data_IF_502865137373
#
_entry.id   IF_502865137373
#
_cell.length_a   1.000
_cell.length_b   1.000
_cell.length_c   1.000
_cell.angle_alpha   90.00
_cell.angle_beta   90.00
_cell.angle_gamma   90.00
#
_symmetry.space_group_name_H-M   'P 1'
#
loop_
_entity.id
_entity.type
_entity.pdbx_description
1 polymer ?
#
# COMPACT_ATOMS: atom_id res chain seq x y z
N UNK A 1 52.79 36.44 10.30
CA UNK A 1 52.53 34.86 10.20
C UNK A 1 50.57 35.18 9.82
N UNK A 2 49.86 35.25 10.65
CA UNK A 2 48.32 35.10 11.15
C UNK A 2 47.84 35.92 10.40
N UNK A 3 48.36 37.12 9.93
CA UNK A 3 47.23 38.02 8.59
C UNK A 3 47.25 37.34 7.29
N UNK A 4 48.01 36.61 6.92
CA UNK A 4 48.12 36.11 5.76
C UNK A 4 47.56 34.59 5.36
N UNK A 5 47.11 33.97 6.76
CA UNK A 5 46.12 32.63 6.85
C UNK A 5 44.50 33.59 7.29
N UNK A 6 44.35 34.59 7.58
CA UNK A 6 42.83 34.93 7.80
C UNK A 6 42.65 35.85 6.27
N UNK A 7 43.52 36.00 5.55
CA UNK A 7 43.09 36.54 3.90
C UNK A 7 43.24 35.06 3.13
N UNK A 8 43.87 34.17 3.37
CA UNK A 8 43.56 32.61 2.60
C UNK A 8 42.17 31.89 2.99
N UNK A 9 42.01 32.36 4.07
CA UNK A 9 40.48 31.50 4.67
C UNK A 9 39.42 32.59 4.15
N UNK A 10 39.50 34.01 4.10
CA UNK A 10 38.34 34.44 3.76
C UNK A 10 38.35 34.43 2.40
N UNK A 11 38.96 33.85 0.83
CA UNK A 11 39.39 34.09 -0.25
C UNK A 11 38.35 32.21 -0.49
N UNK A 12 38.60 31.71 0.52
CA UNK A 12 38.59 30.67 0.39
C UNK A 12 36.81 30.41 0.73
N UNK A 13 36.53 31.24 1.32
CA UNK A 13 35.08 31.28 2.19
C UNK A 13 33.91 32.06 1.40
N UNK A 14 34.93 33.21 0.37
CA UNK A 14 34.34 33.92 -1.16
C UNK A 14 34.24 32.60 -1.95
N UNK A 15 34.88 32.03 -2.60
CA UNK A 15 34.47 30.64 -3.51
C UNK A 15 33.73 29.65 -3.18
N UNK A 16 33.84 29.08 -2.18
CA UNK A 16 32.57 28.59 -1.12
C UNK A 16 31.30 29.23 -1.55
N UNK A 17 31.23 30.44 -1.16
CA UNK A 17 29.44 31.28 -1.04
C UNK A 17 29.67 31.63 -3.01
N UNK A 18 30.46 31.82 -4.08
CA UNK A 18 30.02 32.05 -4.64
C UNK A 18 29.45 30.57 -5.52
N UNK A 19 30.31 29.50 -5.46
CA UNK A 19 29.96 28.21 -5.74
C UNK A 19 28.60 27.73 -5.48
N UNK A 20 28.02 28.36 -3.86
CA UNK A 20 26.49 28.02 -3.64
C UNK A 20 25.64 28.99 -4.47
N UNK A 21 26.35 30.08 -4.25
CA UNK A 21 25.12 31.32 -5.15
C UNK A 21 24.75 30.75 -6.53
N UNK A 22 26.61 30.13 -7.41
CA UNK A 22 26.41 29.45 -8.67
C UNK A 22 25.31 28.16 -8.64
N UNK A 23 25.19 27.60 -7.58
CA UNK A 23 24.58 26.48 -7.68
C UNK A 23 22.81 26.67 -7.41
N UNK A 24 22.67 27.85 -6.75
CA UNK A 24 21.41 28.14 -6.35
C UNK A 24 20.72 28.81 -7.72
N UNK A 25 21.35 29.56 -8.95
CA UNK A 25 21.12 30.50 -9.55
C UNK A 25 20.97 29.64 -10.76
N UNK A 26 21.56 28.33 -10.92
CA UNK A 26 21.74 27.20 -12.14
C UNK A 26 20.70 26.00 -11.87
N UNK A 27 20.33 26.01 -10.48
CA UNK A 27 19.24 25.27 -9.89
C UNK A 27 17.99 25.62 -9.83
N UNK A 28 17.18 26.32 -10.37
CA UNK A 28 15.99 27.01 -9.99
C UNK A 28 14.67 26.30 -9.74
N UNK A 29 14.69 25.00 -10.31
CA UNK A 29 14.11 23.84 -10.04
C UNK A 29 13.55 23.54 -8.77
N UNK A 30 14.90 23.33 -7.97
CA UNK A 30 15.20 22.91 -6.52
C UNK A 30 14.05 23.63 -6.01
N UNK A 31 14.51 25.57 -5.70
CA UNK A 31 14.26 25.80 -4.82
C UNK A 31 12.30 25.99 -5.44
N UNK A 32 12.02 26.28 -6.51
CA UNK A 32 10.48 26.04 -6.69
C UNK A 32 9.88 24.82 -6.32
N UNK A 33 10.49 23.46 -6.69
CA UNK A 33 9.92 22.38 -5.86
C UNK A 33 10.32 22.27 -4.25
N UNK A 34 11.12 23.02 -3.86
CA UNK A 34 10.62 22.73 -2.22
C UNK A 34 9.84 24.07 -1.71
N UNK A 35 9.85 25.00 -2.29
CA UNK A 35 8.53 25.87 -2.17
C UNK A 35 6.98 25.73 -2.47
N UNK A 36 7.05 24.64 -3.73
CA UNK A 36 6.09 23.98 -3.93
C UNK A 36 5.55 22.70 -2.76
N UNK A 37 6.32 22.12 -2.54
CA UNK A 37 6.33 21.03 -1.14
C UNK A 37 6.13 21.99 -0.41
N UNK A 38 6.65 23.01 0.42
CA UNK A 38 6.41 23.73 1.46
C UNK A 38 4.93 23.99 1.20
N UNK A 39 4.03 24.84 0.05
CA UNK A 39 2.72 25.12 0.23
C UNK A 39 2.06 23.58 0.11
N UNK A 40 2.32 22.47 -0.40
CA UNK A 40 1.47 21.57 -0.12
C UNK A 40 1.51 20.68 1.32
N UNK A 41 2.56 21.04 1.90
CA UNK A 41 2.89 20.87 3.66
C UNK A 41 1.91 21.50 4.14
N UNK A 42 1.53 22.81 3.85
CA UNK A 42 1.11 24.40 4.05
C UNK A 42 -0.53 24.10 3.84
N UNK A 43 -0.99 23.08 3.16
CA UNK A 43 -2.42 22.81 2.74
C UNK A 43 -3.00 23.47 2.04
N UNK A 44 -2.06 23.71 1.17
CA UNK A 44 -2.18 24.96 0.10
C UNK A 44 -2.17 24.24 -1.67
N UNK A 45 -3.09 23.01 -1.68
CA UNK A 45 -2.67 21.96 -2.56
C UNK A 45 -2.88 22.85 -4.36
N UNK A 46 -3.72 23.90 -4.30
CA UNK A 46 -3.87 24.19 -6.05
C UNK A 46 -2.43 25.26 -6.34
N UNK A 47 -2.01 26.24 -5.37
CA UNK A 47 -0.87 26.78 -5.21
C UNK A 47 0.29 25.83 -5.49
N UNK A 48 0.77 24.12 -4.61
CA UNK A 48 1.36 23.25 -5.28
C UNK A 48 1.31 22.91 -6.46
N UNK A 49 0.18 22.86 -6.49
CA UNK A 49 -0.24 21.77 -8.25
C UNK A 49 0.28 22.75 -9.43
N UNK A 50 0.03 24.13 -9.38
CA UNK A 50 0.52 25.22 -10.59
C UNK A 50 2.12 24.59 -10.67
N UNK A 51 3.35 24.88 -9.54
CA UNK A 51 4.42 24.30 -9.71
C UNK A 51 5.04 22.73 -10.33
N UNK A 52 4.48 21.79 -9.33
CA UNK A 52 4.22 20.14 -10.05
C UNK A 52 4.11 20.24 -11.16
N UNK A 53 2.82 20.66 -11.99
CA UNK A 53 2.26 20.96 -13.39
C UNK A 53 2.98 21.03 -14.02
N UNK A 54 4.23 22.20 -13.86
CA UNK A 54 4.86 22.74 -15.41
C UNK A 54 5.99 21.76 -14.81
N UNK A 55 6.89 21.05 -13.72
CA UNK A 55 7.71 20.04 -13.42
C UNK A 55 7.18 18.97 -14.05
N UNK A 56 6.02 17.91 -13.78
CA UNK A 56 5.46 17.01 -15.09
C UNK A 56 5.87 17.06 -16.48
N UNK A 57 5.64 18.73 -17.18
CA UNK A 57 5.64 18.78 -18.20
C UNK A 57 6.60 18.04 -19.07
N UNK A 58 8.19 18.25 -18.02
CA UNK A 58 9.36 17.63 -18.08
C UNK A 58 9.55 16.16 -18.23
N UNK A 59 8.64 14.88 -18.46
CA UNK A 59 8.71 13.51 -18.27
C UNK A 59 9.36 13.48 -16.71
N UNK A 60 8.97 14.22 -15.38
CA UNK A 60 9.39 13.94 -13.82
C UNK A 60 8.35 13.04 -13.62
N UNK A 61 8.72 11.77 -13.18
CA UNK A 61 8.36 10.79 -12.77
C UNK A 61 7.64 11.46 -11.04
N UNK A 62 8.69 11.99 -9.91
CA UNK A 62 8.18 12.43 -8.82
C UNK A 62 7.57 14.39 -9.30
N UNK A 63 7.56 14.88 -10.07
CA UNK A 63 6.55 16.19 -10.07
C UNK A 63 4.85 15.44 -10.76
N UNK A 64 5.46 14.53 -11.16
CA UNK A 64 3.74 13.61 -11.93
C UNK A 64 2.94 13.23 -10.42
N UNK A 65 3.93 12.45 -9.79
CA UNK A 65 3.58 11.97 -8.64
C UNK A 65 2.54 12.75 -7.18
N UNK A 66 3.73 14.23 -7.41
CA UNK A 66 3.57 14.78 -6.47
C UNK A 66 2.29 16.17 -6.83
N UNK A 67 2.02 15.81 -8.33
CA UNK A 67 0.98 16.66 -8.76
C UNK A 67 -0.23 15.87 -8.52
N UNK A 68 -0.12 14.61 -8.87
CA UNK A 68 -1.75 13.52 -8.64
C UNK A 68 -1.48 13.50 -6.67
N UNK A 69 -1.14 13.80 -6.27
CA UNK A 69 -1.13 14.15 -4.68
C UNK A 69 -1.96 15.58 -4.94
N UNK A 70 -1.29 16.45 -5.03
CA UNK A 70 -2.18 17.51 -4.99
C UNK A 70 -3.76 17.33 -5.54
N UNK A 71 -4.03 16.96 -6.73
CA UNK A 71 -5.07 16.81 -7.49
C UNK A 71 -5.85 15.89 -5.95
N UNK A 72 -5.36 14.65 -5.69
CA UNK A 72 -6.36 14.13 -4.63
C UNK A 72 -6.67 14.57 -3.40
N UNK A 73 -5.75 15.43 -3.29
CA UNK A 73 -5.94 16.50 -1.98
C UNK A 73 -7.02 17.44 -2.29
N UNK A 74 -7.45 17.90 -3.68
CA UNK A 74 -8.56 18.69 -3.76
C UNK A 74 -9.67 17.73 -4.20
N UNK A 75 -9.74 16.51 -4.06
CA UNK A 75 -10.81 15.58 -4.46
C UNK A 75 -10.97 15.15 -6.10
N UNK A 76 -9.72 15.89 -6.72
CA UNK A 76 -10.10 15.68 -8.47
C UNK A 76 -9.46 14.39 -8.90
N UNK A 77 -10.12 13.12 -8.29
CA UNK A 77 -9.93 11.79 -8.20
C UNK A 77 -8.97 11.20 -9.59
N UNK A 78 -10.11 11.63 -10.91
CA UNK A 78 -9.77 11.08 -12.41
C UNK A 78 -8.48 11.81 -12.75
N UNK A 79 -8.12 13.14 -12.53
CA UNK A 79 -6.64 13.79 -12.96
C UNK A 79 -5.78 13.02 -11.80
N UNK A 80 -5.75 12.76 -10.56
CA UNK A 80 -4.95 11.89 -9.88
C UNK A 80 -4.47 10.86 -10.07
N UNK A 81 -5.72 10.41 -11.04
CA UNK A 81 -5.42 8.77 -11.53
C UNK A 81 -4.10 9.07 -12.93
N UNK A 82 -4.71 9.83 -13.49
CA UNK A 82 -4.05 9.79 -15.03
C UNK A 82 -2.48 10.30 -14.42
N UNK A 83 -2.27 11.49 -13.65
CA UNK A 83 -0.85 11.75 -13.19
C UNK A 83 0.28 10.39 -12.31
N UNK A 84 -0.89 10.13 -11.73
CA UNK A 84 -0.42 9.11 -10.82
C UNK A 84 0.24 7.77 -11.92
N UNK A 85 -0.66 7.57 -12.93
CA UNK A 85 -0.25 6.53 -13.80
C UNK A 85 0.85 7.42 -15.02
N UNK A 86 1.00 8.82 -15.28
CA UNK A 86 1.97 9.02 -15.77
C UNK A 86 3.64 8.76 -15.21
N UNK A 87 3.31 8.82 -13.53
CA UNK A 87 4.25 8.70 -12.98
C UNK A 87 4.70 7.24 -12.46
N UNK A 88 3.72 6.50 -12.52
CA UNK A 88 4.26 4.73 -12.59
C UNK A 88 4.95 4.16 -13.99
N UNK A 89 4.37 4.67 -14.89
CA UNK A 89 4.99 4.43 -16.33
C UNK A 89 6.41 5.49 -16.65
N UNK A 90 6.52 6.52 -16.25
CA UNK A 90 8.16 6.73 -16.09
C UNK A 90 9.26 6.10 -14.97
N UNK A 91 8.37 5.01 -13.81
CA UNK A 91 9.17 4.67 -12.67
C UNK A 91 8.54 3.51 -12.07
N UNK A 92 7.95 2.02 -12.82
CA UNK A 92 7.37 1.22 -12.79
C UNK A 92 7.62 0.15 -11.63
N UNK A 93 8.28 0.81 -10.70
CA UNK A 93 9.17 -0.04 -9.31
C UNK A 93 8.99 0.53 -8.39
N UNK A 94 8.33 1.37 -7.52
CA UNK A 94 8.66 2.49 -6.39
C UNK A 94 7.43 2.62 -5.76
N UNK A 95 7.61 1.86 -4.67
CA UNK A 95 6.93 1.94 -3.75
C UNK A 95 5.45 2.50 -3.15
N UNK A 96 6.20 4.15 -3.21
CA UNK A 96 5.57 4.97 -2.95
C UNK A 96 4.67 5.66 -3.84
N UNK A 97 4.76 5.27 -5.10
CA UNK A 97 3.94 5.26 -6.43
C UNK A 97 2.87 4.23 -6.35
N UNK A 98 3.04 3.32 -6.14
CA UNK A 98 2.37 2.00 -5.91
C UNK A 98 1.23 2.35 -4.44
N UNK A 99 1.61 2.70 -3.37
CA UNK A 99 0.92 3.60 -2.76
C UNK A 99 0.22 4.45 -2.97
N UNK A 100 0.40 5.53 -3.47
CA UNK A 100 -0.18 6.38 -3.66
C UNK A 100 -1.30 6.68 -4.81
N UNK A 101 -1.10 5.38 -6.06
CA UNK A 101 -1.98 4.86 -6.75
C UNK A 101 -3.26 3.97 -6.08
N UNK A 102 -3.30 3.35 -5.22
CA UNK A 102 -3.63 2.52 -4.20
C UNK A 102 -4.62 3.40 -3.67
N UNK A 103 -4.25 4.60 -3.19
CA UNK A 103 -5.10 5.58 -2.07
C UNK A 103 -5.98 6.29 -3.16
N UNK A 104 -5.54 6.80 -4.13
CA UNK A 104 -6.60 6.91 -5.72
C UNK A 104 -7.59 5.98 -5.92
N UNK A 105 -7.71 4.58 -6.40
CA UNK A 105 -8.12 3.79 -6.23
C UNK A 105 -8.85 3.27 -5.60
N UNK A 106 -7.93 3.15 -3.96
CA UNK A 106 -9.32 3.35 -2.84
C UNK A 106 -10.70 4.32 -2.77
N UNK A 107 -10.46 5.53 -3.22
CA UNK A 107 -11.25 6.71 -3.13
C UNK A 107 -12.45 6.50 -4.37
N UNK A 108 -11.81 5.76 -5.52
CA UNK A 108 -12.53 5.31 -6.53
C UNK A 108 -13.58 4.18 -5.81
N UNK A 109 -13.29 3.85 -5.31
CA UNK A 109 -14.03 2.38 -4.93
C UNK A 109 -13.46 1.13 -5.61
N UNK A 110 -12.94 1.36 -6.17
CA UNK A 110 -12.22 0.49 -7.27
C UNK A 110 -11.60 -0.49 -6.35
N UNK A 111 -11.78 -0.99 -4.71
CA UNK A 111 -10.93 -1.90 -3.97
C UNK A 111 -10.16 -2.76 -4.58
N UNK A 112 -10.29 -3.85 -5.20
CA UNK A 112 -9.38 -4.73 -6.13
C UNK A 112 -8.14 -4.34 -6.49
N UNK A 113 -8.48 -3.60 -7.46
CA UNK A 113 -7.48 -2.55 -8.08
C UNK A 113 -6.08 -1.50 -6.80
N UNK A 114 -7.26 -1.47 -5.81
CA UNK A 114 -6.18 -0.87 -4.21
C UNK A 114 -5.36 -1.94 -3.96
N UNK A 115 -6.15 -3.15 -3.98
CA UNK A 115 -5.71 -4.33 -3.14
C UNK A 115 -4.27 -4.79 -3.65
N UNK A 116 -4.67 -4.69 -5.67
CA UNK A 116 -3.01 -5.18 -5.70
C UNK A 116 -1.92 -3.96 -5.77
N UNK A 117 -2.30 -2.96 -6.12
CA UNK A 117 -1.31 -1.83 -5.27
C UNK A 117 -0.65 -1.69 -4.18
N UNK A 118 -1.62 -1.80 -3.25
CA UNK A 118 -0.91 -1.95 -2.33
C UNK A 118 0.10 -3.27 -2.32
N UNK A 119 -0.14 -4.15 -2.21
CA UNK A 119 0.68 -5.59 -2.30
C UNK A 119 1.67 -4.90 -3.15
N UNK A 120 1.70 -4.65 -3.99
CA UNK A 120 2.65 -3.99 -4.83
C UNK A 120 4.09 -3.23 -4.12
N UNK A 121 2.85 -2.61 -3.36
CA UNK A 121 3.49 -1.56 -2.37
C UNK A 121 4.94 -2.32 -1.24
N UNK A 122 3.41 -3.35 -0.91
CA UNK A 122 4.51 -3.92 0.71
C UNK A 122 5.35 -4.99 0.05
N UNK A 123 5.44 -5.34 -1.45
CA UNK A 123 6.82 -6.32 -1.86
C UNK A 123 7.88 -5.88 -1.61
N UNK A 124 8.14 -4.22 -2.01
CA UNK A 124 9.29 -3.15 -1.79
C UNK A 124 9.59 -2.68 0.02
N UNK A 125 8.39 -2.20 0.28
CA UNK A 125 8.58 -1.92 1.84
C UNK A 125 7.51 -2.54 2.84
N UNK A 126 7.97 -3.97 3.02
CA UNK A 126 7.02 -4.75 3.99
C UNK A 126 6.68 -4.53 5.28
N UNK A 127 7.74 -3.75 5.82
CA UNK A 127 7.57 -3.24 6.89
C UNK A 127 7.20 -1.95 7.30
N UNK A 128 6.40 -1.03 6.03
CA UNK A 128 5.52 0.16 6.24
C UNK A 128 3.99 -0.24 6.80
N UNK A 129 3.68 0.74 7.99
CA UNK A 129 2.54 0.06 8.95
C UNK A 129 1.62 0.91 7.83
N UNK A 130 1.64 2.14 7.23
CA UNK A 130 0.83 3.10 6.43
C UNK A 130 0.26 2.01 5.27
N UNK A 131 0.96 1.05 4.56
CA UNK A 131 0.73 0.44 3.62
C UNK A 131 0.08 -0.88 3.85
N UNK A 132 0.26 -1.17 5.29
CA UNK A 132 -0.34 -2.17 6.06
C UNK A 132 -1.79 -1.97 6.34
N UNK A 133 -1.70 -0.59 7.22
CA UNK A 133 -3.53 -0.09 7.35
C UNK A 133 -4.13 0.24 6.29
N UNK A 134 -3.72 0.66 5.56
CA UNK A 134 -4.72 1.02 4.22
C UNK A 134 -5.29 -0.01 3.49
N UNK A 135 -4.28 -1.49 3.58
CA UNK A 135 -4.59 -2.32 2.90
C UNK A 135 -5.68 -3.35 3.36
N UNK A 136 -5.92 -3.85 4.65
CA UNK A 136 -6.69 -3.97 5.81
C UNK A 136 -7.85 -3.20 5.78
N UNK A 137 -7.46 -1.95 5.57
CA UNK A 137 -9.25 -0.82 5.84
C UNK A 137 -9.76 -1.30 4.48
N UNK A 138 -9.29 -1.53 3.47
CA UNK A 138 -9.21 -1.38 1.87
C UNK A 138 -10.35 -3.23 1.68
N UNK A 139 -9.35 -4.01 2.61
CA UNK A 139 -9.99 -5.42 2.67
C UNK A 139 -11.33 -4.98 3.67
N UNK A 140 -11.46 -4.60 4.69
CA UNK A 140 -12.62 -4.10 5.20
C UNK A 140 -13.92 -3.62 4.66
N UNK A 141 -13.48 -2.49 3.70
CA UNK A 141 -14.42 -1.75 2.56
C UNK A 141 -14.99 -3.19 1.52
N UNK A 142 -13.95 -3.50 1.21
CA UNK A 142 -14.70 -4.61 0.04
C UNK A 142 -15.31 -5.37 0.51
N UNK A 143 -14.96 -6.48 1.77
CA UNK A 143 -15.60 -6.98 2.70
C UNK A 143 -16.98 -6.56 3.17
N UNK A 144 -17.12 -5.22 3.09
CA UNK A 144 -18.75 -4.75 3.88
C UNK A 144 -19.32 -4.29 2.50
N UNK A 145 -18.77 -4.04 1.41
CA UNK A 145 -19.24 -3.93 0.06
C UNK A 145 -19.64 -5.40 -0.20
N UNK A 146 -19.61 -6.50 -0.37
CA UNK A 146 -19.62 -7.66 -1.06
C UNK A 146 -20.59 -8.26 -1.09
N UNK A 147 -21.83 -8.44 -1.14
CA UNK A 147 -23.16 -9.16 -0.82
C UNK A 147 -22.82 -9.92 0.23
N UNK A 148 -23.34 -9.29 1.27
CA UNK A 148 -23.58 -10.58 2.52
C UNK A 148 -24.22 -11.29 1.56
N UNK A 149 -23.13 -12.90 2.58
CA UNK A 149 -23.33 -13.74 1.46
C UNK A 149 -24.84 -14.27 2.20
N UNK A 150 -25.76 -14.30 1.16
CA UNK A 150 -27.33 -14.64 1.60
C UNK A 150 -27.35 -15.82 2.39
N UNK A 151 -27.58 -16.11 4.10
CA UNK A 151 -27.82 -17.42 4.55
C UNK A 151 -28.09 -18.24 3.67
N UNK A 152 -26.82 -19.15 3.38
CA UNK A 152 -27.00 -20.19 2.74
C UNK A 152 -28.56 -20.85 2.84
N UNK A 153 -29.16 -20.86 1.84
CA UNK A 153 -30.41 -21.84 2.17
C UNK A 153 -29.13 -22.84 1.91
N UNK A 154 -30.09 -23.45 3.53
CA UNK A 154 -29.46 -24.85 3.82
C UNK A 154 -30.30 -25.54 2.65
N UNK A 155 -29.76 -26.49 1.67
CA UNK A 155 -30.56 -27.08 0.95
C UNK A 155 -30.77 -28.23 1.99
N UNK A 156 -32.25 -28.30 1.92
CA UNK A 156 -33.28 -28.95 2.16
C UNK A 156 -32.93 -30.32 2.37
N UNK A 157 -31.78 -30.66 3.67
CA UNK A 157 -31.68 -31.69 3.23
C UNK A 157 -32.53 -32.84 4.02
N UNK A 158 -32.87 -33.41 2.91
CA UNK A 158 -33.97 -34.69 2.96
C UNK A 158 -33.30 -35.49 4.85
N UNK A 159 -34.33 -35.46 5.69
CA UNK A 159 -34.01 -35.47 7.19
C UNK A 159 -33.65 -37.25 7.23
N UNK A 160 -34.41 -38.34 6.16
CA UNK A 160 -34.26 -39.02 6.01
C UNK A 160 -32.43 -39.37 5.59
N UNK A 161 -31.62 -38.68 4.81
CA UNK A 161 -30.58 -38.43 3.59
C UNK A 161 -29.35 -38.39 5.17
N UNK A 162 -29.94 -37.50 6.11
CA UNK A 162 -28.54 -37.48 7.21
C UNK A 162 -29.11 -38.12 8.25
N UNK A 163 -30.46 -38.93 8.28
CA UNK A 163 -30.06 -40.20 9.56
C UNK A 163 -29.76 -41.52 8.39
N UNK A 164 -29.82 -41.60 7.28
CA UNK A 164 -29.01 -42.49 6.90
C UNK A 164 -26.91 -42.12 6.87
N UNK A 165 -26.63 -41.18 6.73
CA UNK A 165 -25.21 -41.02 6.83
C UNK A 165 -25.15 -40.95 8.24
N UNK A 166 -25.64 -40.73 8.66
CA UNK A 166 -24.99 -41.04 10.45
C UNK A 166 -25.03 -42.46 11.11
N UNK A 167 -25.76 -43.31 10.26
CA UNK A 167 -25.88 -44.71 10.55
C UNK A 167 -24.93 -45.48 9.86
N UNK A 168 -24.58 -44.85 8.94
CA UNK A 168 -23.22 -45.05 7.95
C UNK A 168 -21.97 -45.12 8.61
N UNK A 169 -21.83 -43.70 8.57
CA UNK A 169 -20.84 -43.30 10.16
C UNK A 169 -21.08 -43.99 11.18
N UNK A 170 -22.07 -44.17 11.86
CA UNK A 170 -21.68 -45.13 13.37
C UNK A 170 -21.61 -46.23 13.10
N UNK A 171 -21.68 -46.95 11.91
CA UNK A 171 -21.48 -48.51 11.57
C UNK A 171 -19.72 -48.57 11.42
N UNK A 172 -19.20 -47.31 10.40
CA UNK A 172 -18.09 -47.50 10.12
C UNK A 172 -17.44 -47.41 11.26
N UNK A 173 -17.52 -46.13 12.51
CA UNK A 173 -16.75 -46.03 13.67
C UNK A 173 -16.94 -47.20 14.51
N UNK A 174 -17.92 -48.07 14.85
CA UNK A 174 -17.84 -49.39 15.25
C UNK A 174 -16.92 -50.36 15.00
N UNK A 175 -17.38 -50.15 13.46
CA UNK A 175 -16.60 -51.68 12.57
C UNK A 175 -14.98 -50.95 12.68
N UNK A 176 -14.55 -49.96 12.74
CA UNK A 176 -13.08 -49.83 12.45
C UNK A 176 -12.56 -49.76 14.50
N UNK A 177 -13.66 -49.24 15.75
CA UNK A 177 -13.11 -49.93 16.63
C UNK A 177 -13.22 -51.17 17.15
N UNK A 178 -13.88 -52.11 16.28
CA UNK A 178 -13.96 -53.66 16.76
C UNK A 178 -12.79 -54.24 15.55
N UNK A 179 -12.61 -53.57 14.84
CA UNK A 179 -10.90 -54.48 14.11
C UNK A 179 -10.35 -53.60 14.99
N UNK A 180 -9.98 -52.76 15.26
CA UNK A 180 -8.64 -52.19 16.53
C UNK A 180 -8.98 -52.99 17.64
N UNK A 181 -9.69 -53.57 17.94
CA UNK A 181 -10.18 -54.59 19.41
C UNK A 181 -9.53 -55.63 18.90
N UNK A 182 -9.77 -56.06 17.82
CA UNK A 182 -9.44 -57.62 16.95
C UNK A 182 -7.76 -57.28 16.56
N UNK A 183 -7.03 -56.48 16.27
CA UNK A 183 -5.52 -56.27 15.95
C UNK A 183 -4.82 -56.00 16.77
N UNK A 184 -4.88 -55.49 18.18
CA UNK A 184 -3.98 -55.40 19.29
C UNK A 184 -4.74 -54.79 20.38
N UNK A 185 -4.87 -56.07 21.83
CA UNK A 185 -5.59 -56.24 22.75
C UNK A 185 -4.81 -54.62 23.86
N UNK A 186 -3.69 -54.59 23.93
CA UNK A 186 -2.57 -53.79 24.33
C UNK A 186 -2.13 -52.52 23.85
N UNK A 187 -2.93 -51.22 23.92
CA UNK A 187 -2.37 -49.92 24.16
C UNK A 187 -3.26 -48.98 24.24
N UNK A 188 -4.15 -48.34 25.56
CA UNK A 188 -4.93 -47.39 26.01
C UNK A 188 -3.94 -46.11 25.64
N UNK A 189 -4.23 -45.32 24.79
CA UNK A 189 -3.89 -44.19 24.73
C UNK A 189 -4.46 -42.87 25.72
N UNK A 190 -2.73 -42.17 26.18
CA UNK A 190 -3.45 -41.14 27.54
C UNK A 190 -4.04 -40.21 26.79
N UNK A 191 -5.25 -39.65 27.59
CA UNK A 191 -6.39 -38.57 27.36
C UNK A 191 -5.41 -37.15 26.38
N UNK A 192 -5.21 -36.72 25.49
CA UNK A 192 -4.95 -35.59 25.35
C UNK A 192 -5.91 -34.67 25.58
N UNK A 193 -5.67 -33.61 26.37
CA UNK A 193 -6.07 -32.86 26.60
C UNK A 193 -6.10 -31.90 25.39
N UNK A 194 -7.09 -31.43 24.75
CA UNK A 194 -7.23 -30.04 23.88
C UNK A 194 -8.16 -28.99 24.78
N UNK A 195 -7.78 -28.64 25.90
CA UNK A 195 -8.74 -26.91 26.07
C UNK A 195 -7.45 -26.54 26.73
#
# INVERSE_FOLDING_TARGET
>A
MKLKHKKIALFILILILLSFIFELTMRPKVLSQSWADMQYRGKRFSSAEKVFARNAKKDDATASANLAKSMYKQDRIEDAERQSDKALALSPHKSNLNYDRANIAYKQGDYTKALELYRKAMLEKPKDTDIKANYELTLKKMQSQAPKPQPEKEKEQDPDKQEEIRNILGGLDNKESSDRKQQNPQQGLPPTKWW
#
